data_IF_306853839576
#
_entry.id   IF_306853839576
#
_cell.length_a   1.000
_cell.length_b   1.000
_cell.length_c   1.000
_cell.angle_alpha   90.00
_cell.angle_beta   90.00
_cell.angle_gamma   90.00
#
_symmetry.space_group_name_H-M   'P 1'
#
loop_
_entity.id
_entity.type
_entity.pdbx_description
1 polymer ?
#
# COMPACT_ATOMS: atom_id res chain seq x y z
N UNK A 1 24.81 -29.19 9.57
CA UNK A 1 24.35 -29.57 11.11
C UNK A 1 25.74 -30.45 12.00
N UNK A 2 26.46 -29.47 13.06
CA UNK A 2 27.35 -29.78 13.63
C UNK A 2 27.09 -30.25 15.25
N UNK A 3 27.31 -31.00 15.92
CA UNK A 3 27.19 -31.24 17.24
C UNK A 3 28.06 -30.44 17.84
N UNK A 4 27.43 -29.96 19.16
CA UNK A 4 28.14 -29.27 20.29
C UNK A 4 27.65 -29.71 21.68
N UNK A 5 28.54 -29.97 22.40
CA UNK A 5 28.60 -30.61 23.63
C UNK A 5 29.05 -29.30 24.48
N UNK A 6 27.84 -29.26 25.42
CA UNK A 6 27.71 -28.45 26.18
C UNK A 6 27.78 -29.10 28.14
N UNK A 7 27.80 -28.45 29.07
CA UNK A 7 28.27 -28.76 30.22
C UNK A 7 26.50 -29.27 30.72
N UNK A 8 25.40 -28.97 29.62
CA UNK A 8 24.06 -29.35 29.72
C UNK A 8 23.18 -30.56 28.75
N UNK A 9 24.64 -31.42 28.00
CA UNK A 9 24.58 -32.72 27.12
C UNK A 9 24.85 -32.25 25.54
N UNK A 10 24.73 -33.11 24.82
CA UNK A 10 25.30 -32.65 23.80
C UNK A 10 23.60 -32.17 22.63
N UNK A 11 24.15 -31.20 22.27
CA UNK A 11 23.15 -30.61 21.23
C UNK A 11 23.44 -30.91 19.73
N UNK A 12 22.32 -30.89 18.73
CA UNK A 12 22.78 -31.01 17.10
C UNK A 12 22.25 -29.49 16.72
N UNK A 13 23.28 -28.83 16.13
CA UNK A 13 22.71 -27.20 15.87
C UNK A 13 22.68 -27.82 14.38
N UNK A 14 21.99 -27.15 13.66
CA UNK A 14 21.94 -26.46 11.95
C UNK A 14 22.23 -24.85 12.25
N UNK A 15 23.12 -24.88 11.44
CA UNK A 15 23.24 -23.15 10.95
C UNK A 15 22.26 -23.36 9.75
N UNK A 16 21.13 -22.22 9.69
CA UNK A 16 20.49 -22.12 9.02
C UNK A 16 20.91 -20.66 8.81
N UNK A 17 21.80 -20.41 7.30
CA UNK A 17 21.98 -18.96 7.04
C UNK A 17 20.69 -18.28 6.11
N UNK A 18 20.75 -17.03 6.78
CA UNK A 18 19.79 -16.58 6.98
C UNK A 18 19.41 -15.80 5.88
N UNK A 19 18.07 -16.74 5.30
CA UNK A 19 17.05 -16.17 3.94
C UNK A 19 15.51 -17.01 4.41
N UNK A 20 14.68 -15.71 4.31
CA UNK A 20 13.12 -16.43 3.78
C UNK A 20 12.60 -16.86 4.70
N UNK A 21 11.28 -17.13 5.78
CA UNK A 21 10.23 -17.41 5.87
C UNK A 21 9.23 -17.09 5.01
N UNK A 22 9.05 -17.45 3.63
CA UNK A 22 7.75 -17.62 2.99
C UNK A 22 6.45 -18.79 3.52
N UNK A 23 5.78 -17.97 3.88
CA UNK A 23 4.60 -18.69 4.37
C UNK A 23 4.06 -19.75 2.78
N UNK A 24 4.31 -21.13 3.23
CA UNK A 24 3.22 -21.89 2.19
C UNK A 24 2.45 -22.84 2.84
N UNK A 25 1.23 -23.13 2.16
CA UNK A 25 -0.03 -23.46 3.23
C UNK A 25 0.09 -25.33 2.80
N UNK A 26 0.22 -26.09 4.01
CA UNK A 26 -0.20 -27.69 3.90
C UNK A 26 -1.15 -27.85 4.70
N UNK A 27 -2.31 -28.46 4.39
CA UNK A 27 -3.64 -29.35 5.05
C UNK A 27 -2.55 -30.37 5.86
N UNK A 28 -3.14 -30.91 6.34
CA UNK A 28 -2.34 -31.80 7.46
C UNK A 28 -1.68 -31.57 8.41
N UNK A 29 -2.27 -31.77 9.80
CA UNK A 29 -2.81 -32.80 10.49
C UNK A 29 -3.74 -32.42 11.43
N UNK A 30 -4.54 -33.58 12.19
CA UNK A 30 -5.51 -32.93 12.51
C UNK A 30 -5.56 -33.31 14.03
N UNK A 31 -6.50 -33.23 14.90
CA UNK A 31 -6.44 -33.60 16.74
C UNK A 31 -6.87 -32.74 17.29
N UNK A 32 -8.38 -32.76 18.01
CA UNK A 32 -9.58 -33.44 18.49
C UNK A 32 -10.07 -32.83 19.33
N UNK A 33 -11.74 -32.77 19.16
CA UNK A 33 -12.82 -31.91 20.09
C UNK A 33 -12.90 -31.87 21.46
N UNK A 34 -11.55 -32.46 22.26
CA UNK A 34 -11.79 -32.42 23.65
C UNK A 34 -10.95 -31.00 24.95
N UNK A 35 -10.66 -30.22 24.14
CA UNK A 35 -9.62 -29.66 24.91
C UNK A 35 -10.60 -27.85 24.79
N UNK A 36 -11.88 -28.24 23.87
CA UNK A 36 -12.73 -26.87 23.97
C UNK A 36 -13.66 -26.28 24.93
N UNK A 37 -14.06 -27.24 26.38
CA UNK A 37 -14.56 -26.65 27.00
C UNK A 37 -14.03 -26.74 28.86
N UNK A 38 -13.55 -25.65 28.92
CA UNK A 38 -13.57 -25.14 30.09
C UNK A 38 -12.88 -23.31 30.36
N UNK A 39 -14.39 -22.91 30.74
CA UNK A 39 -14.26 -21.38 30.53
C UNK A 39 -14.23 -20.82 31.53
N UNK A 40 -13.62 -19.44 32.04
CA UNK A 40 -13.96 -18.30 32.56
C UNK A 40 -12.90 -17.48 33.74
N UNK A 41 -12.64 -16.26 32.86
CA UNK A 41 -12.05 -14.98 33.87
C UNK A 41 -11.08 -14.50 33.22
N UNK A 42 -11.56 -13.37 32.47
CA UNK A 42 -10.41 -12.31 31.55
C UNK A 42 -9.61 -13.12 31.02
N UNK A 43 -10.20 -12.88 29.21
CA UNK A 43 -9.12 -12.62 28.46
C UNK A 43 -8.48 -11.89 27.77
N UNK A 44 -6.87 -11.49 27.76
CA UNK A 44 -6.52 -11.87 26.64
C UNK A 44 -5.20 -12.22 26.55
N UNK A 45 -5.33 -13.58 26.01
CA UNK A 45 -4.41 -14.78 25.27
C UNK A 45 -3.44 -14.80 24.59
N UNK A 46 -2.56 -14.82 24.86
CA UNK A 46 -1.35 -13.86 23.49
C UNK A 46 -1.43 -15.92 23.70
N UNK A 47 -1.80 -16.01 22.26
CA UNK A 47 -1.46 -17.93 21.92
C UNK A 47 -0.12 -17.62 20.82
N UNK A 48 1.07 -18.65 20.87
CA UNK A 48 1.87 -19.08 20.47
C UNK A 48 3.27 -18.02 19.94
N UNK A 49 4.49 -18.51 20.65
CA UNK A 49 5.55 -18.29 20.26
C UNK A 49 5.90 -17.15 19.51
N UNK A 50 6.19 -16.10 20.78
CA UNK A 50 7.14 -15.45 21.13
C UNK A 50 8.04 -14.82 22.22
N UNK A 51 8.77 -15.62 22.04
CA UNK A 51 9.80 -14.99 23.56
C UNK A 51 10.48 -14.07 23.21
N UNK A 52 10.02 -12.39 24.09
CA UNK A 52 10.79 -11.36 23.82
C UNK A 52 11.70 -11.09 25.20
N UNK A 53 12.96 -11.45 25.00
CA UNK A 53 14.27 -10.90 25.78
C UNK A 53 13.87 -9.50 26.18
N UNK A 54 13.68 -9.64 27.78
CA UNK A 54 13.99 -7.51 27.90
C UNK A 54 15.63 -8.05 28.75
N UNK A 55 15.87 -6.48 28.70
CA UNK A 55 17.57 -6.46 28.97
C UNK A 55 17.60 -6.03 30.53
N UNK A 56 18.47 -6.75 31.63
CA UNK A 56 18.36 -7.36 33.11
C UNK A 56 18.56 -5.57 33.69
N UNK A 57 17.81 -4.44 33.21
CA UNK A 57 18.28 -3.35 33.93
C UNK A 57 17.11 -2.81 34.17
N UNK A 58 16.16 -2.99 35.06
CA UNK A 58 15.08 -2.23 35.16
C UNK A 58 14.49 -3.09 36.48
N UNK A 59 15.37 -3.35 37.73
CA UNK A 59 14.11 -4.12 38.75
C UNK A 59 14.51 -2.68 40.00
N UNK A 60 13.58 -1.86 39.81
CA UNK A 60 13.62 -1.27 40.73
C UNK A 60 12.97 0.34 40.16
N UNK A 61 11.04 0.04 40.08
CA UNK A 61 10.44 1.18 39.83
C UNK A 61 9.23 1.13 40.48
N UNK A 62 8.19 2.07 40.91
CA UNK A 62 7.10 2.09 41.65
C UNK A 62 6.21 1.65 40.54
N UNK A 63 4.80 0.79 41.22
CA UNK A 63 3.59 0.49 40.12
C UNK A 63 3.25 1.21 39.46
N UNK A 64 3.07 2.37 39.86
CA UNK A 64 2.87 3.64 38.91
C UNK A 64 3.69 4.11 37.69
N UNK A 65 5.34 3.65 38.22
CA UNK A 65 6.12 4.00 36.82
C UNK A 65 6.03 2.50 36.31
N UNK A 66 5.76 1.55 36.67
CA UNK A 66 6.13 0.14 36.01
C UNK A 66 4.48 0.17 35.02
N UNK A 67 3.47 0.79 35.45
CA UNK A 67 2.30 0.59 34.41
C UNK A 67 2.22 1.61 33.36
N UNK A 68 3.20 2.62 33.65
CA UNK A 68 3.19 3.79 32.38
C UNK A 68 4.87 3.15 31.11
N UNK A 69 5.38 2.40 32.16
CA UNK A 69 6.63 1.58 31.25
C UNK A 69 6.31 0.58 30.41
N UNK A 70 5.14 -0.52 31.66
CA UNK A 70 4.46 -1.54 30.41
C UNK A 70 3.82 -0.82 29.51
N UNK A 71 3.23 0.29 29.55
CA UNK A 71 2.58 1.00 28.60
C UNK A 71 3.26 1.10 27.16
N UNK A 72 4.14 1.54 27.52
CA UNK A 72 5.13 2.01 26.93
C UNK A 72 6.44 0.75 25.94
N UNK A 73 6.46 -0.34 26.64
CA UNK A 73 6.96 -1.32 26.10
C UNK A 73 6.02 -1.94 25.25
N UNK A 74 4.97 -2.52 25.72
CA UNK A 74 3.61 -2.81 24.71
C UNK A 74 3.76 -1.83 23.64
N UNK A 75 3.83 -0.69 23.70
CA UNK A 75 3.71 0.75 22.43
C UNK A 75 5.00 -0.03 21.45
N UNK A 76 5.91 0.03 22.46
CA UNK A 76 7.65 -0.42 21.55
C UNK A 76 7.29 -1.31 20.94
N UNK A 77 6.61 -2.92 21.43
CA UNK A 77 6.85 -4.32 20.84
C UNK A 77 5.73 -4.15 19.61
N UNK A 78 4.39 -4.00 20.05
CA UNK A 78 3.53 -3.19 18.70
C UNK A 78 3.79 -2.56 17.64
N UNK A 79 4.96 -0.96 17.98
CA UNK A 79 5.42 -0.26 16.92
C UNK A 79 6.65 -1.49 16.45
N UNK A 80 7.31 -1.72 17.20
CA UNK A 80 8.47 -2.71 16.67
C UNK A 80 8.19 -3.74 15.17
N UNK A 81 6.84 -5.00 16.40
CA UNK A 81 5.95 -5.62 14.95
C UNK A 81 5.62 -5.03 14.03
N UNK A 82 5.05 -3.94 13.66
CA UNK A 82 4.21 -3.16 12.78
C UNK A 82 5.15 -2.51 11.90
N UNK A 83 6.98 -2.18 12.71
CA UNK A 83 7.11 -1.43 11.46
C UNK A 83 8.57 -2.55 11.03
N UNK A 84 8.53 -3.83 11.71
CA UNK A 84 8.76 -5.19 10.85
C UNK A 84 7.91 -5.70 9.48
N UNK A 85 6.41 -5.57 10.05
CA UNK A 85 5.48 -6.10 8.76
C UNK A 85 5.35 -4.55 7.67
N UNK A 86 6.02 -3.11 8.18
CA UNK A 86 6.04 -2.40 6.81
C UNK A 86 7.18 -2.80 5.94
N UNK A 87 8.32 -3.10 6.78
CA UNK A 87 9.29 -3.73 5.99
C UNK A 87 9.55 -4.89 5.23
N UNK A 88 8.63 -5.66 5.86
CA UNK A 88 7.89 -6.95 5.79
C UNK A 88 7.32 -6.69 3.94
N UNK A 89 6.33 -5.57 4.24
CA UNK A 89 5.32 -4.90 2.85
C UNK A 89 6.42 -4.54 1.72
N UNK A 90 7.49 -3.89 1.99
CA UNK A 90 8.40 -3.00 0.71
C UNK A 90 8.89 -4.48 0.21
N UNK A 91 9.05 -5.39 0.60
CA UNK A 91 9.76 -6.90 0.20
C UNK A 91 8.33 -7.15 -0.44
N UNK A 92 7.22 -7.76 -0.37
CA UNK A 92 5.73 -8.13 -0.50
C UNK A 92 5.83 -7.31 -2.33
N UNK A 93 5.75 -5.78 -1.75
CA UNK A 93 5.38 -5.52 -3.09
C UNK A 93 6.60 -4.92 -4.55
N UNK A 94 7.50 -5.68 -3.71
CA UNK A 94 9.01 -6.03 -4.87
C UNK A 94 8.55 -7.34 -5.34
N UNK A 95 8.48 -8.24 -4.54
CA UNK A 95 8.30 -9.69 -5.75
C UNK A 95 6.73 -9.68 -6.15
N UNK A 96 6.08 -9.16 -5.66
CA UNK A 96 4.58 -9.08 -6.64
C UNK A 96 4.82 -8.41 -7.69
N UNK A 97 6.09 -7.38 -7.71
CA UNK A 97 6.46 -6.73 -9.16
C UNK A 97 6.97 -7.50 -9.86
N UNK A 98 7.81 -8.27 -9.26
CA UNK A 98 8.71 -9.12 -10.04
C UNK A 98 8.01 -10.81 -10.57
N UNK A 99 7.02 -11.00 -9.79
CA UNK A 99 6.13 -12.42 -10.29
C UNK A 99 5.26 -11.40 -11.48
N UNK A 100 4.78 -10.56 -11.25
CA UNK A 100 4.10 -9.84 -12.64
C UNK A 100 4.61 -9.71 -13.49
N UNK A 101 6.04 -9.40 -13.68
CA UNK A 101 7.31 -9.50 -14.51
C UNK A 101 7.92 -10.94 -15.47
N UNK A 102 7.49 -11.59 -14.26
CA UNK A 102 7.76 -13.16 -14.52
C UNK A 102 6.76 -14.31 -15.58
N UNK A 103 5.49 -13.70 -14.69
CA UNK A 103 4.21 -14.72 -15.23
C UNK A 103 3.87 -14.27 -16.93
N UNK A 104 3.75 -15.41 -17.44
CA UNK A 104 3.10 -15.48 -19.02
C UNK A 104 1.78 -15.92 -18.97
N UNK A 105 1.42 -17.08 -18.53
CA UNK A 105 -0.07 -17.63 -18.43
C UNK A 105 -1.33 -17.05 -17.75
N UNK A 106 -2.33 -17.25 -18.43
CA UNK A 106 -3.02 -16.78 -17.52
C UNK A 106 -3.40 -17.56 -16.48
N UNK A 107 -2.97 -18.77 -16.28
CA UNK A 107 -3.04 -19.24 -15.06
C UNK A 107 -2.30 -19.11 -13.49
N UNK A 108 -0.84 -18.43 -13.82
CA UNK A 108 -0.15 -17.81 -13.26
C UNK A 108 -0.44 -16.24 -12.96
N UNK A 109 -1.11 -15.72 -13.80
CA UNK A 109 -1.96 -14.18 -13.52
C UNK A 109 -2.91 -14.20 -12.69
N UNK A 110 -3.72 -15.54 -12.40
CA UNK A 110 -5.05 -15.92 -11.86
C UNK A 110 -4.22 -16.24 -10.22
N UNK A 111 -3.13 -16.68 -10.18
CA UNK A 111 -2.78 -16.99 -8.78
C UNK A 111 -2.28 -16.08 -7.90
N UNK A 112 -1.37 -15.30 -8.86
CA UNK A 112 -0.76 -13.95 -8.77
C UNK A 112 -2.17 -12.64 -8.03
N UNK A 113 -2.88 -13.03 -8.72
CA UNK A 113 -4.24 -11.91 -8.23
C UNK A 113 -4.87 -12.57 -7.17
N UNK A 114 -5.13 -13.91 -7.17
CA UNK A 114 -5.42 -14.16 -5.26
C UNK A 114 -4.57 -13.88 -4.37
N UNK A 115 -3.52 -13.99 -4.50
CA UNK A 115 -2.26 -13.74 -3.38
C UNK A 115 -2.61 -12.23 -3.17
N UNK A 116 -2.27 -11.36 -4.36
CA UNK A 116 -2.28 -10.23 -4.41
C UNK A 116 -3.53 -9.55 -3.75
N UNK A 117 -5.16 -9.90 -3.98
CA UNK A 117 -5.91 -9.86 -3.10
C UNK A 117 -6.00 -10.23 -1.95
N UNK A 118 -5.32 -11.11 -1.45
CA UNK A 118 -5.19 -11.80 0.19
C UNK A 118 -5.17 -10.82 0.66
N UNK A 119 -3.18 -10.24 0.21
CA UNK A 119 -2.25 -9.30 0.63
C UNK A 119 -2.97 -8.00 0.63
N UNK A 120 -4.14 -7.63 -0.21
CA UNK A 120 -5.04 -6.12 0.05
C UNK A 120 -6.11 -6.27 1.15
N UNK A 121 -6.41 -7.29 1.63
CA UNK A 121 -7.52 -7.76 2.64
C UNK A 121 -6.53 -7.80 4.12
N UNK A 122 -5.72 -8.40 3.94
CA UNK A 122 -4.44 -7.70 5.11
C UNK A 122 -4.23 -6.39 5.42
N UNK A 123 -3.65 -6.03 4.39
CA UNK A 123 -3.52 -4.27 4.15
C UNK A 123 -4.52 -3.62 5.00
N UNK A 124 -5.96 -3.27 4.36
CA UNK A 124 -6.65 -2.83 4.63
C UNK A 124 -7.20 -3.38 6.29
N UNK A 125 -7.28 -4.20 6.62
CA UNK A 125 -7.52 -4.74 7.88
C UNK A 125 -6.29 -4.45 8.92
N UNK A 126 -5.05 -4.51 8.83
CA UNK A 126 -4.70 -3.43 9.08
C UNK A 126 -4.18 -2.17 9.48
N UNK A 127 -4.73 -1.39 8.42
CA UNK A 127 -5.12 0.21 8.76
C UNK A 127 -5.94 0.63 9.22
N UNK A 128 -7.40 -0.19 9.57
CA UNK A 128 -8.12 -0.42 10.42
C UNK A 128 -7.72 -0.12 11.92
N UNK A 129 -7.23 -1.10 12.10
CA UNK A 129 -6.53 -1.99 13.51
C UNK A 129 -5.27 -1.01 14.51
N UNK A 130 -4.35 -0.75 12.89
CA UNK A 130 -3.06 0.13 13.40
C UNK A 130 -3.82 1.28 14.46
N UNK A 131 -2.86 2.09 15.56
CA UNK A 131 -2.73 2.54 16.68
C UNK A 131 -2.04 4.04 16.35
N UNK A 132 -1.18 4.07 15.26
CA UNK A 132 -0.97 5.54 15.16
C UNK A 132 -1.12 5.82 13.39
N UNK A 133 -1.14 6.90 13.11
CA UNK A 133 -1.74 8.11 11.67
C UNK A 133 -0.54 7.68 11.00
N UNK A 134 0.19 7.77 11.50
CA UNK A 134 1.55 7.48 10.87
C UNK A 134 1.78 6.62 10.34
N UNK A 135 1.64 5.47 10.73
CA UNK A 135 1.13 3.76 10.21
C UNK A 135 0.22 3.79 9.50
N UNK A 136 -0.80 4.23 9.60
CA UNK A 136 -2.40 4.33 8.41
C UNK A 136 -1.63 4.56 7.46
N UNK A 137 -0.91 5.68 7.25
CA UNK A 137 -0.54 6.61 6.07
C UNK A 137 0.45 5.62 5.25
N UNK A 138 1.47 5.04 5.90
CA UNK A 138 2.65 4.04 5.27
C UNK A 138 1.66 3.03 4.67
N UNK A 139 0.80 1.85 5.62
CA UNK A 139 -0.05 0.84 4.88
C UNK A 139 -1.12 1.58 3.67
N UNK A 140 -1.89 2.63 3.89
CA UNK A 140 -2.80 3.23 2.97
C UNK A 140 -1.56 3.22 1.45
N UNK A 141 -0.47 3.96 1.59
CA UNK A 141 0.77 4.43 0.49
C UNK A 141 0.88 3.19 0.03
N UNK A 142 1.03 1.78 0.90
CA UNK A 142 1.56 0.04 0.28
C UNK A 142 0.65 -0.17 -0.86
N UNK A 143 -1.38 -0.04 -0.18
CA UNK A 143 -2.18 -0.41 -0.45
C UNK A 143 -2.52 0.01 -1.73
N UNK A 144 -2.67 1.26 -2.30
CA UNK A 144 -2.27 1.88 -3.12
C UNK A 144 -1.59 1.47 -4.59
N UNK A 145 -0.22 0.87 -3.95
CA UNK A 145 0.75 -0.56 -5.11
C UNK A 145 -0.23 -1.92 -5.27
N UNK A 146 -0.32 -2.23 -4.36
CA UNK A 146 -1.00 -3.16 -4.44
C UNK A 146 -1.78 -3.41 -5.47
N UNK A 147 -3.04 -2.44 -5.24
CA UNK A 147 -4.81 -2.18 -5.87
C UNK A 147 -3.62 -1.71 -7.60
N UNK A 148 -2.53 -0.83 -7.68
CA UNK A 148 -2.32 -0.78 -9.16
C UNK A 148 -1.76 -2.00 -9.48
N UNK A 149 -1.45 -3.22 -9.40
CA UNK A 149 -0.57 -4.31 -9.04
C UNK A 149 -2.01 -5.05 -9.84
N UNK A 150 -2.81 -5.13 -8.69
CA UNK A 150 -3.97 -6.19 -9.21
C UNK A 150 -4.45 -5.61 -10.11
N UNK A 151 -5.28 -4.33 -10.46
CA UNK A 151 -5.27 -3.69 -11.91
C UNK A 151 -4.85 -4.25 -13.29
N UNK A 152 -3.41 -3.77 -13.13
CA UNK A 152 -2.75 -4.56 -14.00
C UNK A 152 -2.67 -6.24 -14.54
N UNK A 153 -2.47 -6.80 -13.15
CA UNK A 153 -3.13 -8.49 -13.42
C UNK A 153 -4.43 -8.38 -14.72
N UNK A 154 -5.12 -7.67 -13.84
CA UNK A 154 -6.54 -7.93 -14.53
C UNK A 154 -6.65 -7.58 -16.22
N UNK A 155 -5.74 -6.55 -16.24
CA UNK A 155 -5.42 -5.15 -17.70
C UNK A 155 -5.02 -6.58 -18.51
N UNK A 156 -3.82 -7.67 -17.71
CA UNK A 156 -3.04 -8.49 -18.41
C UNK A 156 -4.19 -9.54 -18.90
N UNK A 157 -4.34 -10.21 -17.87
CA UNK A 157 -5.60 -11.75 -18.25
C UNK A 157 -6.46 -11.37 -19.45
N UNK A 158 -7.15 -9.60 -19.66
CA UNK A 158 -8.13 -9.53 -20.34
C UNK A 158 -7.35 -9.46 -21.77
N UNK A 159 -5.97 -9.06 -22.02
CA UNK A 159 -5.29 -8.97 -22.91
C UNK A 159 -4.80 -10.60 -23.39
N UNK A 160 -4.32 -11.49 -22.91
CA UNK A 160 -4.45 -12.98 -22.96
C UNK A 160 -5.16 -13.45 -23.83
N UNK A 161 -6.76 -13.22 -22.67
CA UNK A 161 -7.69 -13.92 -23.53
C UNK A 161 -7.93 -13.25 -24.42
N UNK A 162 -8.15 -11.96 -24.64
CA UNK A 162 -8.29 -11.43 -26.42
C UNK A 162 -7.29 -12.22 -27.38
N UNK A 163 -6.15 -12.41 -27.11
CA UNK A 163 -5.01 -13.08 -27.81
C UNK A 163 -5.19 -14.37 -27.89
N UNK A 164 -6.13 -15.36 -27.51
CA UNK A 164 -6.32 -16.42 -27.56
C UNK A 164 -7.06 -16.69 -28.40
N UNK A 165 -8.26 -15.46 -29.18
CA UNK A 165 -9.65 -16.08 -29.52
C UNK A 165 -9.56 -15.99 -31.25
N UNK A 166 -8.55 -15.31 -31.57
CA UNK A 166 -7.76 -15.66 -33.24
C UNK A 166 -7.74 -16.73 -33.58
N UNK A 167 -8.62 -17.62 -33.80
CA UNK A 167 -8.37 -18.41 -35.06
C UNK A 167 -9.91 -19.19 -35.23
N UNK A 168 -10.00 -18.00 -36.58
CA UNK A 168 -11.56 -17.96 -37.05
C UNK A 168 -12.76 -17.61 -36.92
N UNK A 169 -12.47 -15.50 -36.65
CA UNK A 169 -13.81 -15.33 -37.74
C UNK A 169 -13.48 -13.69 -37.41
N UNK A 170 -13.34 -13.42 -38.70
CA UNK A 170 -13.17 -11.81 -39.00
C UNK A 170 -14.62 -11.07 -37.93
N UNK A 171 -14.71 -10.15 -36.88
CA UNK A 171 -15.45 -9.63 -36.43
C UNK A 171 -15.19 -8.24 -36.44
N UNK A 172 -15.23 -7.33 -37.57
CA UNK A 172 -14.82 -5.60 -37.74
C UNK A 172 -15.93 -5.04 -36.95
N UNK A 173 -15.21 -4.71 -35.55
CA UNK A 173 -16.14 -3.55 -34.59
C UNK A 173 -15.57 -2.73 -34.25
N UNK A 174 -15.19 -1.80 -34.38
CA UNK A 174 -14.64 -0.46 -33.79
C UNK A 174 -14.49 -0.98 -32.47
N UNK A 175 -13.36 -1.90 -32.01
CA UNK A 175 -13.11 -2.14 -30.92
C UNK A 175 -12.87 -0.82 -29.61
N UNK A 176 -13.41 -0.23 -28.26
CA UNK A 176 -13.27 0.64 -27.76
C UNK A 176 -12.03 0.77 -27.31
N UNK A 177 -11.13 2.16 -27.60
CA UNK A 177 -9.74 1.88 -27.02
C UNK A 177 -9.72 1.27 -26.16
N UNK A 178 -8.65 1.03 -25.36
CA UNK A 178 -8.61 0.44 -24.17
C UNK A 178 -8.31 1.32 -22.76
N UNK A 179 -8.91 1.19 -22.26
CA UNK A 179 -9.30 2.06 -20.60
C UNK A 179 -7.66 2.74 -20.40
N UNK A 180 -7.20 3.45 -20.27
CA UNK A 180 -6.07 3.68 -20.07
C UNK A 180 -5.86 4.18 -18.62
N UNK A 181 -6.61 4.23 -18.37
CA UNK A 181 -6.82 4.53 -16.51
C UNK A 181 -8.24 3.91 -15.65
N UNK A 182 -8.04 3.56 -14.58
CA UNK A 182 -9.17 3.04 -13.52
C UNK A 182 -9.35 3.50 -12.27
N UNK A 183 -10.55 4.40 -11.76
CA UNK A 183 -10.36 4.67 -10.37
C UNK A 183 -10.53 3.04 -9.82
N UNK A 184 -10.09 3.12 -8.21
CA UNK A 184 -10.53 2.16 -7.37
C UNK A 184 -10.22 3.02 -5.79
N UNK A 185 -11.31 2.77 -5.19
CA UNK A 185 -11.92 3.06 -4.25
C UNK A 185 -10.25 2.96 -3.19
N UNK A 186 -10.48 3.27 -2.25
CA UNK A 186 -8.97 3.06 -0.89
C UNK A 186 -9.47 2.78 0.34
N UNK A 187 -9.49 2.42 1.51
CA UNK A 187 -9.64 2.30 2.84
C UNK A 187 -8.96 3.59 3.65
N UNK A 188 -9.39 4.27 4.05
CA UNK A 188 -9.24 5.41 4.50
C UNK A 188 -8.67 5.41 5.87
N UNK A 189 -7.26 6.32 6.22
CA UNK A 189 -7.06 6.20 7.35
C UNK A 189 -7.41 7.10 8.16
N UNK A 190 -7.90 7.81 7.58
CA UNK A 190 -8.85 9.49 8.36
C UNK A 190 -10.21 9.41 8.33
N UNK A 191 -11.02 10.01 9.44
CA UNK A 191 -11.97 9.96 9.57
C UNK A 191 -12.57 11.19 9.15
N UNK A 192 -11.58 12.34 8.83
CA UNK A 192 -12.34 13.48 8.38
C UNK A 192 -12.12 13.50 6.37
N UNK A 193 -11.96 12.35 5.98
CA UNK A 193 -11.70 11.79 4.47
C UNK A 193 -13.36 11.39 4.27
N UNK A 194 -14.03 12.30 3.30
CA UNK A 194 -15.45 11.39 2.39
C UNK A 194 -14.70 10.58 1.60
N UNK A 195 -14.10 10.76 0.76
CA UNK A 195 -13.54 9.83 0.12
C UNK A 195 -11.93 9.54 -0.45
N UNK A 196 -10.97 8.91 -0.09
CA UNK A 196 -9.49 8.28 -0.64
C UNK A 196 -9.69 7.09 -1.91
N UNK A 197 -9.69 8.06 -3.07
CA UNK A 197 -9.39 6.38 -3.48
C UNK A 197 -8.07 6.97 -4.91
N UNK A 198 -7.97 5.52 -5.68
CA UNK A 198 -6.75 5.89 -6.62
C UNK A 198 -6.56 5.68 -8.03
N UNK A 199 -6.77 6.89 -8.86
CA UNK A 199 -6.18 6.50 -10.55
C UNK A 199 -5.09 5.71 -10.63
N UNK A 200 -5.33 4.20 -11.46
CA UNK A 200 -4.29 3.55 -11.82
C UNK A 200 -3.87 3.67 -13.32
N UNK A 201 -2.91 3.71 -13.39
CA UNK A 201 -2.02 4.10 -14.78
C UNK A 201 -2.18 2.52 -15.49
N UNK A 202 -3.04 2.45 -16.52
CA UNK A 202 -2.85 1.03 -17.08
C UNK A 202 -1.77 1.35 -18.49
N UNK A 203 -1.27 2.18 -18.95
CA UNK A 203 -0.51 2.07 -20.32
C UNK A 203 0.01 3.61 -19.92
N UNK A 204 -0.04 4.33 -19.82
CA UNK A 204 0.72 5.72 -20.26
C UNK A 204 2.00 5.90 -19.34
N UNK A 205 2.62 6.58 -20.22
CA UNK A 205 4.02 6.88 -20.14
C UNK A 205 4.65 8.00 -19.73
N UNK A 206 3.31 8.55 -20.55
CA UNK A 206 3.89 10.54 -20.70
C UNK A 206 2.77 11.05 -19.41
N UNK A 207 3.38 11.66 -18.13
CA UNK A 207 2.87 12.50 -17.46
C UNK A 207 1.72 13.29 -17.92
N UNK A 208 1.71 13.78 -18.86
CA UNK A 208 0.81 14.86 -19.02
C UNK A 208 -0.78 14.25 -19.85
N UNK A 209 -0.27 12.82 -20.44
CA UNK A 209 -1.46 12.59 -21.17
C UNK A 209 -2.21 11.83 -20.27
N UNK A 210 -1.42 11.03 -18.92
CA UNK A 210 -2.11 10.38 -17.94
C UNK A 210 -2.55 11.49 -17.02
N UNK A 211 -2.51 12.80 -16.38
CA UNK A 211 -3.30 14.05 -16.23
C UNK A 211 -3.70 14.18 -16.67
N UNK A 212 -4.16 14.46 -17.95
CA UNK A 212 -5.65 14.77 -18.99
C UNK A 212 -6.29 13.73 -18.63
N UNK A 213 -6.16 11.92 -18.78
CA UNK A 213 -7.37 11.44 -18.70
C UNK A 213 -7.89 11.07 -17.46
N UNK A 214 -6.89 11.91 -16.28
CA UNK A 214 -7.76 11.56 -14.84
C UNK A 214 -8.43 12.68 -14.55
N UNK A 215 -8.42 13.49 -15.47
CA UNK A 215 -9.55 14.51 -15.15
C UNK A 215 -10.98 14.56 -15.30
N UNK A 216 -10.95 13.94 -16.14
CA UNK A 216 -12.88 13.25 -16.07
C UNK A 216 -13.55 12.59 -14.76
N UNK A 217 -12.27 11.55 -14.30
CA UNK A 217 -12.55 10.93 -13.39
C UNK A 217 -12.58 11.34 -12.09
N UNK A 218 -11.64 12.26 -11.88
CA UNK A 218 -11.67 13.21 -10.71
C UNK A 218 -12.65 14.33 -11.19
N UNK A 219 -13.04 14.85 -11.46
CA UNK A 219 -14.07 16.08 -11.75
C UNK A 219 -15.39 15.30 -11.28
N UNK A 220 -15.94 14.11 -12.32
CA UNK A 220 -16.83 13.37 -11.50
C UNK A 220 -16.91 13.14 -10.36
N UNK A 221 -15.52 12.74 -9.47
CA UNK A 221 -15.96 12.07 -8.17
C UNK A 221 -15.79 13.69 -7.41
N UNK A 222 -15.43 14.38 -7.29
CA UNK A 222 -15.37 15.66 -6.64
C UNK A 222 -16.68 16.86 -6.70
N UNK A 223 -17.30 16.35 -7.93
CA UNK A 223 -19.06 17.09 -8.19
C UNK A 223 -19.76 16.28 -7.80
N UNK A 224 -19.73 14.56 -6.92
CA UNK A 224 -20.40 14.37 -6.02
C UNK A 224 -20.54 14.39 -4.61
N UNK A 225 -19.08 14.62 -4.36
CA UNK A 225 -19.00 14.96 -3.22
C UNK A 225 -19.36 16.45 -2.58
N UNK A 226 -19.38 17.73 -3.74
CA UNK A 226 -19.46 18.67 -3.34
C UNK A 226 -21.30 18.94 -3.60
N UNK A 227 -21.75 18.20 -4.20
CA UNK A 227 -23.58 17.97 -4.18
C UNK A 227 -23.60 17.03 -2.25
N UNK A 228 -22.88 16.60 -2.35
CA UNK A 228 -23.31 15.98 -0.18
C UNK A 228 -22.67 17.08 0.49
N UNK A 229 -21.63 17.86 0.53
CA UNK A 229 -21.15 18.63 1.32
C UNK A 229 -20.49 20.20 1.13
N UNK A 230 -21.25 20.43 -0.28
CA UNK A 230 -21.74 22.19 -0.27
C UNK A 230 -19.68 22.49 -0.67
N UNK A 231 -18.91 21.84 -0.26
CA UNK A 231 -17.77 22.35 0.03
C UNK A 231 -16.69 21.29 0.46
N UNK A 232 -15.30 21.07 -0.08
CA UNK A 232 -14.59 19.97 0.02
C UNK A 232 -13.11 20.57 0.17
N UNK A 233 -11.84 19.70 1.01
CA UNK A 233 -10.48 19.85 0.43
C UNK A 233 -10.53 18.81 -0.53
N UNK A 234 -9.41 18.96 -1.56
CA UNK A 234 -9.07 18.21 -2.11
C UNK A 234 -7.42 18.18 -2.14
N UNK A 235 -6.61 16.80 -2.12
CA UNK A 235 -5.41 16.91 -2.62
C UNK A 235 -5.05 15.44 -3.68
N UNK A 236 -3.86 15.99 -4.53
CA UNK A 236 -3.59 14.69 -4.96
C UNK A 236 -2.28 14.06 -5.23
N UNK A 237 -1.67 12.99 -5.16
CA UNK A 237 -0.30 12.38 -4.68
C UNK A 237 -0.36 11.68 -6.09
N UNK A 238 0.85 11.68 -6.83
CA UNK A 238 1.07 11.07 -7.72
C UNK A 238 2.43 10.23 -7.37
N UNK A 239 2.07 9.19 -7.65
CA UNK A 239 3.17 8.19 -7.26
C UNK A 239 3.99 7.53 -8.63
N UNK A 240 5.27 7.87 -8.85
CA UNK A 240 5.71 7.30 -10.05
C UNK A 240 7.20 6.08 -9.33
N UNK A 241 7.58 6.00 -9.98
CA UNK A 241 8.78 4.76 -10.28
C UNK A 241 10.06 5.78 -10.80
N UNK A 242 11.17 5.76 -9.87
CA UNK A 242 12.73 6.58 -11.17
C UNK A 242 13.42 5.19 -10.93
N UNK A 243 14.17 5.60 -11.98
CA UNK A 243 15.93 4.46 -11.72
C UNK A 243 16.61 5.39 -11.24
N UNK A 244 17.84 5.06 -11.24
CA UNK A 244 19.56 5.43 -11.15
C UNK A 244 20.34 4.34 -11.57
N UNK A 245 20.46 4.39 -12.43
CA UNK A 245 21.95 3.73 -12.95
C UNK A 245 22.79 4.15 -12.72
N UNK A 246 23.75 3.48 -12.08
CA UNK A 246 25.16 3.20 -11.69
C UNK A 246 25.55 2.17 -12.40
N UNK A 247 27.56 2.28 -12.59
CA UNK A 247 28.09 1.07 -13.14
C UNK A 247 27.71 -0.45 -12.39
N UNK A 248 27.55 -0.29 -11.01
CA UNK A 248 27.48 -1.66 -10.46
C UNK A 248 26.12 -2.01 -10.43
N UNK A 249 25.12 -1.21 -10.25
CA UNK A 249 23.87 -1.14 -9.54
C UNK A 249 22.74 -0.46 -10.43
N UNK A 250 21.57 -0.84 -10.70
CA UNK A 250 20.41 0.10 -10.99
C UNK A 250 19.65 0.22 -9.92
N UNK A 251 19.21 1.40 -9.88
CA UNK A 251 18.63 1.56 -8.43
C UNK A 251 17.28 2.17 -8.53
N UNK A 252 15.62 1.00 -8.48
CA UNK A 252 14.85 1.47 -8.35
C UNK A 252 14.06 1.74 -7.70
N UNK A 253 13.24 3.33 -7.09
CA UNK A 253 12.44 3.49 -6.15
C UNK A 253 11.56 4.73 -6.41
N UNK A 254 10.41 4.45 -5.31
CA UNK A 254 8.97 5.31 -5.57
C UNK A 254 9.20 6.31 -4.80
N UNK A 255 8.74 7.53 -6.10
CA UNK A 255 8.71 9.04 -5.35
C UNK A 255 7.42 9.14 -5.49
N UNK A 256 7.03 9.99 -4.60
CA UNK A 256 5.61 10.68 -4.20
C UNK A 256 5.81 12.12 -4.39
N UNK A 257 4.89 12.84 -5.32
CA UNK A 257 4.59 14.08 -5.67
C UNK A 257 3.21 14.67 -5.17
N UNK A 258 3.10 14.98 -4.25
CA UNK A 258 1.82 15.81 -3.59
C UNK A 258 1.70 17.31 -3.56
N UNK A 259 0.36 17.24 -4.10
CA UNK A 259 -0.48 19.13 -3.83
C UNK A 259 -0.66 19.34 -2.59
N UNK A 260 -0.78 20.81 -1.97
CA UNK A 260 -0.73 21.07 -1.46
C UNK A 260 -3.01 20.81 -1.46
N UNK A 261 -3.59 20.98 -0.21
CA UNK A 261 -5.16 21.29 -0.24
C UNK A 261 -5.46 22.28 -0.87
N UNK A 262 -6.87 21.85 -1.71
CA UNK A 262 -6.99 23.07 -2.43
C UNK A 262 -8.97 23.06 -1.82
N UNK A 263 -9.51 23.83 -2.08
CA UNK A 263 -10.58 24.03 -1.24
C UNK A 263 -11.39 24.29 -2.99
N UNK A 264 -12.69 22.78 -2.92
CA UNK A 264 -13.61 23.02 -4.14
C UNK A 264 -14.58 23.34 -3.68
N UNK A 265 -15.77 24.05 -4.39
CA UNK A 265 -17.11 24.19 -4.06
C UNK A 265 -17.82 23.90 -5.37
N UNK A 266 -19.53 24.01 -5.26
CA UNK A 266 -20.10 23.95 -6.49
C UNK A 266 -19.95 24.89 -7.48
N UNK A 267 -19.46 26.08 -7.12
CA UNK A 267 -19.42 27.05 -8.03
C UNK A 267 -17.84 27.07 -8.74
N UNK A 268 -17.01 26.56 -7.63
CA UNK A 268 -15.46 26.60 -8.21
C UNK A 268 -15.28 25.74 -9.97
N UNK A 269 -14.40 26.79 -10.43
CA UNK A 269 -14.66 26.06 -12.18
C UNK A 269 -12.69 25.14 -11.55
N UNK A 270 -13.22 23.59 -11.35
CA UNK A 270 -12.80 22.56 -10.95
C UNK A 270 -11.74 22.29 -12.34
N UNK A 271 -11.49 22.81 -13.30
CA UNK A 271 -10.84 22.24 -14.38
C UNK A 271 -9.67 23.51 -13.80
N UNK A 272 -9.58 24.74 -13.59
CA UNK A 272 -8.51 25.48 -13.65
C UNK A 272 -7.76 25.42 -12.24
N UNK A 273 -8.41 24.55 -11.22
CA UNK A 273 -8.28 24.35 -9.98
C UNK A 273 -7.22 23.05 -10.22
N UNK A 274 -7.72 22.40 -11.09
CA UNK A 274 -6.76 21.08 -11.89
C UNK A 274 -5.40 20.92 -12.44
N UNK A 275 -5.55 22.04 -13.06
CA UNK A 275 -4.25 22.61 -14.06
C UNK A 275 -3.29 23.20 -12.74
N UNK A 276 -3.92 23.78 -12.09
CA UNK A 276 -2.65 24.27 -10.91
C UNK A 276 -2.15 23.11 -10.13
N UNK A 277 -3.35 22.36 -10.06
CA UNK A 277 -2.80 20.79 -9.24
C UNK A 277 -1.74 19.84 -10.14
N UNK A 278 -1.81 19.99 -11.24
CA UNK A 278 -1.17 19.25 -12.11
C UNK A 278 0.17 20.42 -12.97
N UNK A 279 -0.15 21.25 -12.74
CA UNK A 279 1.13 21.90 -12.98
C UNK A 279 2.49 22.17 -11.50
N UNK A 280 2.08 22.10 -10.47
CA UNK A 280 2.54 22.12 -9.34
C UNK A 280 3.21 20.47 -9.20
N UNK A 281 2.66 19.76 -9.96
CA UNK A 281 2.91 18.36 -9.74
C UNK A 281 4.25 18.09 -10.82
N UNK A 282 4.27 18.57 -12.00
CA UNK A 282 5.08 18.66 -13.54
C UNK A 282 6.28 19.76 -12.72
N UNK A 283 6.22 20.26 -12.58
CA UNK A 283 7.25 21.33 -12.04
C UNK A 283 7.94 20.36 -10.75
N UNK A 284 6.94 20.00 -9.64
CA UNK A 284 8.43 18.97 -8.85
C UNK A 284 8.93 18.01 -9.11
N UNK A 285 8.19 16.87 -10.49
CA UNK A 285 9.25 16.09 -10.94
C UNK A 285 10.34 16.68 -12.27
N UNK A 286 10.30 17.91 -12.91
CA UNK A 286 11.51 18.00 -13.32
C UNK A 286 12.40 18.81 -12.91
N UNK A 287 11.71 19.12 -11.29
CA UNK A 287 13.32 19.80 -10.21
C UNK A 287 13.72 18.61 -9.94
N UNK A 288 12.86 17.66 -9.47
CA UNK A 288 13.54 16.16 -9.04
C UNK A 288 14.83 15.65 -10.08
N UNK A 289 14.36 15.66 -11.56
CA UNK A 289 15.51 15.12 -12.63
C UNK A 289 16.31 16.19 -12.68
N UNK A 290 15.82 17.08 -12.39
CA UNK A 290 16.92 18.63 -13.18
C UNK A 290 18.38 18.59 -12.06
N UNK A 291 17.94 17.95 -10.69
CA UNK A 291 19.01 18.33 -9.50
C UNK A 291 20.12 17.46 -9.62
N UNK A 292 20.45 16.52 -10.32
CA UNK A 292 22.11 16.31 -11.20
C UNK A 292 21.99 15.42 -10.27
N UNK A 293 21.04 14.84 -9.97
CA UNK A 293 20.76 13.61 -9.39
C UNK A 293 20.90 12.07 -9.75
N UNK A 294 20.77 12.03 -11.33
CA UNK A 294 21.05 10.54 -12.06
C UNK A 294 19.72 10.21 -11.82
N UNK A 295 18.71 10.41 -11.41
CA UNK A 295 17.10 9.96 -11.34
C UNK A 295 16.64 10.25 -12.74
N UNK A 296 16.19 8.69 -13.35
CA UNK A 296 15.14 9.12 -14.62
C UNK A 296 13.91 8.44 -14.30
N UNK A 297 12.73 9.27 -14.77
CA UNK A 297 11.39 8.70 -14.86
C UNK A 297 11.16 7.16 -15.75
N UNK A 298 10.89 6.21 -14.81
CA UNK A 298 10.85 5.10 -15.22
C UNK A 298 9.52 4.53 -15.60
N UNK A 299 8.61 5.05 -14.28
CA UNK A 299 7.28 4.59 -14.85
C UNK A 299 6.36 5.55 -13.87
N UNK A 300 5.22 5.60 -14.40
CA UNK A 300 3.89 6.23 -13.60
C UNK A 300 3.22 5.29 -13.17
N UNK A 301 2.83 5.36 -12.09
CA UNK A 301 2.14 3.99 -11.31
C UNK A 301 0.82 4.43 -10.76
N UNK A 302 0.44 5.60 -10.39
CA UNK A 302 -0.99 6.32 -10.12
C UNK A 302 -1.17 7.42 -9.77
N UNK A 303 -2.57 8.02 -9.54
CA UNK A 303 -3.01 9.02 -8.71
C UNK A 303 -3.84 8.57 -7.69
N UNK A 304 -3.24 8.85 -6.42
CA UNK A 304 -4.10 8.93 -5.39
C UNK A 304 -4.68 10.24 -4.82
N UNK A 305 -5.91 10.46 -4.57
CA UNK A 305 -7.14 11.34 -4.45
C UNK A 305 -7.48 11.11 -3.36
N UNK A 306 -7.51 12.44 -2.62
CA UNK A 306 -7.87 12.43 -1.15
C UNK A 306 -9.15 13.50 -1.14
N UNK A 307 -10.47 13.25 -1.15
CA UNK A 307 -11.35 14.12 -0.75
C UNK A 307 -11.75 14.12 1.06
N UNK A 308 -11.66 15.70 1.33
CA UNK A 308 -11.84 15.93 2.86
C UNK A 308 -12.71 16.31 3.69
N UNK A 309 -13.85 16.57 4.07
CA UNK A 309 -14.82 17.62 4.63
C UNK A 309 -13.93 18.78 5.04
N UNK A 310 -15.07 19.86 3.90
CA UNK A 310 -14.06 21.44 4.57
C UNK A 310 -14.94 21.94 5.40
N UNK A 311 -14.63 22.21 6.69
CA UNK A 311 -15.36 23.35 7.97
C UNK A 311 -14.77 24.36 7.67
N UNK A 312 -15.20 25.48 6.93
CA UNK A 312 -15.31 26.78 7.14
C UNK A 312 -14.47 27.80 8.47
N UNK A 313 -15.38 26.92 9.20
CA UNK A 313 -15.86 28.16 10.41
C UNK A 313 -14.79 27.19 11.60
N UNK A 314 -13.44 26.02 11.45
CA UNK A 314 -12.23 25.87 12.05
C UNK A 314 -11.36 26.50 11.27
N UNK A 315 -11.31 28.15 11.41
CA UNK A 315 -10.41 28.88 11.01
C UNK A 315 -9.46 29.14 12.78
N UNK A 316 -8.25 28.59 12.13
CA UNK A 316 -7.50 28.98 13.22
C UNK A 316 -7.61 30.26 13.80
N UNK A 317 -8.00 30.44 14.98
CA UNK A 317 -8.09 31.29 16.16
C UNK A 317 -6.64 31.16 16.99
N UNK A 318 -5.59 31.66 16.29
CA UNK A 318 -4.45 32.19 16.47
C UNK A 318 -4.54 33.49 17.34
N UNK A 319 -4.74 33.28 18.49
CA UNK A 319 -4.24 34.05 19.30
C UNK A 319 -2.94 34.43 20.04
#
# INVERSE_FOLDING_TARGET
MKRINTKFGSSLVVELDGECEAFLPKRFSALTEAETQELIGCSLVLDGECEAFLPKRFSALTEAETQEEYQLSFLLICVSTLLRRIREMDNLIKLVGELFKSSRTITEFNELLILNDTNINIVENDITNSVTLGVKRKLESKLCILKYYNCKIKDKIKQLERGTVTDGQLQSTSSPQPQQVIWDDIKSAFNSRIQSGVIINLHHTDPVLFMADCLNILQNKIEKACKQFTSVKVNIILCCVYIKDSINETKKDYKYFCTSNYIVTVTSLFHEIYENMVSSILLKMSEYQERGSGWALNKIVHLAVNINKFNPLKGNGKK
#
